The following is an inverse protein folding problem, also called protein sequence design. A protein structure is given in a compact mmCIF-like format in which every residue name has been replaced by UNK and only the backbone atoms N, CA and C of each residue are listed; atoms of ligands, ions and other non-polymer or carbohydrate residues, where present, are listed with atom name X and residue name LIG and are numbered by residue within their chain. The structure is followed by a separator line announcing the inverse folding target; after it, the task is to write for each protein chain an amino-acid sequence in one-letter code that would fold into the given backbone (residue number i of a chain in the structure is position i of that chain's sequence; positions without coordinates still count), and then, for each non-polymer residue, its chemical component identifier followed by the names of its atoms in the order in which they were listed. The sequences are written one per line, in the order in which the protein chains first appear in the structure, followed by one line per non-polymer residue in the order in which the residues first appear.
data_IF_105091559229
#
_entry.id   IF_105091559229
#
_cell.length_a   1.000
_cell.length_b   1.000
_cell.length_c   1.000
_cell.angle_alpha   90.00
_cell.angle_beta   90.00
_cell.angle_gamma   90.00
#
_symmetry.space_group_name_H-M   'P 1'
#
loop_
_entity.id
_entity.type
_entity.pdbx_description
1 polymer ?
#
# COMPACT_ATOMS: atom_id res chain seq x y z
N UNK A 1 9.78 18.58 4.61
CA UNK A 1 8.96 18.31 5.53
C UNK A 1 7.34 17.79 5.52
N UNK A 2 7.27 16.47 5.63
CA UNK A 2 5.59 15.94 5.90
C UNK A 2 5.05 16.26 7.61
N UNK A 3 4.59 17.29 7.71
CA UNK A 3 3.74 17.56 9.07
C UNK A 3 2.81 16.64 9.33
N UNK A 4 2.36 15.57 8.36
CA UNK A 4 0.80 15.13 8.82
C UNK A 4 1.47 13.25 8.13
N UNK A 5 1.99 12.76 8.68
CA UNK A 5 2.21 11.32 7.83
C UNK A 5 1.55 10.41 7.71
N UNK A 6 0.04 10.28 8.32
CA UNK A 6 -0.92 10.04 8.67
C UNK A 6 -1.41 10.05 7.62
N UNK A 7 -1.99 11.37 7.56
CA UNK A 7 -2.99 11.91 5.87
C UNK A 7 -2.20 11.93 5.04
N UNK A 8 -0.87 11.80 4.80
CA UNK A 8 -0.30 11.20 3.67
C UNK A 8 -0.68 10.13 3.27
N UNK A 9 -0.36 8.92 4.11
CA UNK A 9 -0.31 7.84 3.67
C UNK A 9 -2.01 7.41 3.22
N UNK A 10 -2.58 8.01 4.36
CA UNK A 10 -3.99 7.49 3.93
C UNK A 10 -4.85 8.28 2.65
N UNK A 11 -4.21 9.15 2.22
CA UNK A 11 -4.83 10.16 1.03
C UNK A 11 -4.27 9.52 0.04
N UNK A 12 -2.60 9.30 -0.22
CA UNK A 12 -2.31 8.42 -0.97
C UNK A 12 -3.10 7.34 -1.66
N UNK A 13 -3.42 6.42 -0.50
CA UNK A 13 -4.11 5.23 -0.47
C UNK A 13 -5.75 5.35 -1.35
N UNK A 14 -6.63 6.62 -0.57
CA UNK A 14 -7.42 6.74 -0.93
C UNK A 14 -7.48 7.31 -2.71
N UNK A 15 -6.08 7.63 -3.22
CA UNK A 15 -6.66 8.04 -4.52
C UNK A 15 -6.32 7.46 -5.76
N UNK A 16 -4.96 6.27 -5.21
CA UNK A 16 -5.12 4.96 -5.68
C UNK A 16 -5.91 3.95 -5.62
N UNK A 17 -7.03 4.04 -5.30
CA UNK A 17 -8.33 3.16 -5.34
C UNK A 17 -8.92 4.12 -6.41
N UNK A 18 -9.12 5.44 -6.35
CA UNK A 18 -10.09 6.30 -6.72
C UNK A 18 -9.59 6.47 -8.52
N UNK A 19 -9.11 6.44 -8.25
CA UNK A 19 -7.64 7.07 -9.74
C UNK A 19 -8.03 6.00 -11.08
N UNK A 20 -8.04 4.64 -10.28
CA UNK A 20 -8.18 3.67 -11.57
C UNK A 20 -9.71 3.99 -12.34
N UNK A 21 -10.59 3.95 -11.11
CA UNK A 21 -12.35 4.14 -11.90
C UNK A 21 -11.87 5.17 -12.74
N UNK A 22 -11.95 5.79 -12.30
CA UNK A 22 -11.60 7.22 -12.86
C UNK A 22 -11.05 7.58 -14.29
N UNK A 23 -9.86 7.02 -14.97
CA UNK A 23 -8.81 6.91 -15.26
C UNK A 23 -9.20 6.01 -16.56
N UNK A 24 -10.01 4.85 -16.28
CA UNK A 24 -10.80 3.96 -16.85
C UNK A 24 -11.61 4.28 -17.36
N UNK A 25 -12.97 5.04 -16.82
CA UNK A 25 -13.84 5.33 -17.50
C UNK A 25 -13.84 6.29 -18.54
N UNK A 26 -12.59 7.18 -18.05
CA UNK A 26 -12.58 8.14 -19.36
C UNK A 26 -11.27 7.61 -20.44
N UNK A 27 -11.60 6.23 -20.60
CA UNK A 27 -11.02 5.68 -21.96
C UNK A 27 -9.60 5.70 -22.29
N UNK A 28 -8.66 5.60 -20.91
CA UNK A 28 -7.73 5.30 -21.21
C UNK A 28 -7.16 3.82 -21.17
N UNK A 29 -6.32 3.18 -21.52
CA UNK A 29 -6.07 1.88 -22.04
C UNK A 29 -5.15 1.14 -21.02
N UNK A 30 -5.91 -0.13 -20.55
CA UNK A 30 -5.63 -0.86 -19.43
C UNK A 30 -3.96 -0.67 -19.30
N UNK A 31 -3.23 -0.68 -20.24
CA UNK A 31 -2.03 -1.11 -20.68
C UNK A 31 -0.91 0.31 -20.00
N UNK A 32 -2.01 1.83 -20.53
CA UNK A 32 -1.40 2.94 -19.92
C UNK A 32 -1.41 2.86 -18.91
N UNK A 33 -2.37 2.86 -18.16
CA UNK A 33 -3.00 3.02 -16.79
C UNK A 33 -1.87 2.45 -16.25
N UNK A 34 -1.81 0.87 -16.05
CA UNK A 34 -1.01 -0.04 -15.40
C UNK A 34 0.38 0.68 -15.16
N UNK A 35 0.79 0.89 -16.41
CA UNK A 35 2.26 1.71 -16.23
C UNK A 35 2.29 2.76 -15.27
N UNK A 36 1.93 3.37 -15.65
CA UNK A 36 2.05 4.95 -14.64
C UNK A 36 1.54 4.76 -13.69
N UNK A 37 0.60 4.11 -12.90
CA UNK A 37 -0.15 3.72 -11.99
C UNK A 37 1.10 2.98 -10.82
N UNK A 38 1.55 1.83 -11.44
CA UNK A 38 3.09 1.37 -11.20
C UNK A 38 4.37 1.82 -11.15
N UNK A 39 4.16 3.18 -11.87
CA UNK A 39 5.35 3.97 -11.70
C UNK A 39 5.26 5.39 -10.62
N UNK A 40 3.83 5.30 -10.22
CA UNK A 40 3.35 6.33 -9.33
C UNK A 40 3.36 5.33 -7.84
N UNK A 41 2.68 4.64 -7.80
CA UNK A 41 3.17 3.24 -6.48
C UNK A 41 5.17 3.23 -6.52
N UNK A 42 5.58 3.82 -7.39
CA UNK A 42 7.08 3.00 -6.99
C UNK A 42 7.71 4.41 -6.06
N UNK A 43 6.94 5.71 -6.96
CA UNK A 43 7.34 7.16 -6.12
C UNK A 43 6.98 6.96 -4.46
N UNK A 44 5.87 6.66 -4.35
CA UNK A 44 4.96 6.15 -2.81
C UNK A 44 5.63 5.41 -2.11
N UNK A 45 6.38 4.78 -2.62
CA UNK A 45 7.35 3.56 -2.00
C UNK A 45 8.62 4.60 -1.45
N UNK A 46 9.43 5.10 -2.54
CA UNK A 46 10.24 6.09 -1.85
C UNK A 46 10.12 6.84 -0.96
N UNK A 47 8.52 7.35 -0.89
CA UNK A 47 8.61 8.73 0.10
C UNK A 47 8.22 7.79 1.70
N UNK A 48 7.53 6.64 1.04
CA UNK A 48 7.45 5.77 2.15
C UNK A 48 8.50 4.95 2.96
N UNK A 49 9.59 4.80 2.57
CA UNK A 49 11.23 4.66 2.65
C UNK A 49 11.63 5.65 3.60
N UNK A 50 11.90 6.95 2.63
CA UNK A 50 12.12 8.62 3.44
C UNK A 50 11.63 8.33 4.81
N UNK A 51 10.33 8.36 4.53
CA UNK A 51 9.72 8.52 5.96
C UNK A 51 9.89 7.60 7.07
N UNK A 52 9.82 6.57 6.49
CA UNK A 52 10.14 5.24 7.96
C UNK A 52 11.55 5.11 7.96
N UNK A 53 12.67 5.72 7.38
CA UNK A 53 14.34 5.64 8.18
C UNK A 53 14.11 6.77 9.24
N UNK A 54 13.13 7.92 9.27
CA UNK A 54 13.03 8.64 10.83
C UNK A 54 12.33 7.85 12.24
N UNK A 55 11.89 6.50 11.51
CA UNK A 55 10.95 5.52 12.84
C UNK A 55 12.07 4.71 13.11
N UNK A 56 11.89 4.56 14.57
CA UNK A 56 12.66 2.85 15.43
C UNK A 56 12.66 2.05 14.39
N UNK A 57 11.06 1.76 13.49
CA UNK A 57 11.11 0.55 12.85
C UNK A 57 11.79 0.29 11.84
N UNK A 58 12.95 1.33 11.34
CA UNK A 58 13.63 1.86 10.01
C UNK A 58 14.18 0.10 9.87
N UNK A 59 14.19 -0.50 10.11
CA UNK A 59 15.06 -1.65 9.75
C UNK A 59 14.03 -2.84 8.95
N UNK A 60 12.75 -3.06 9.65
CA UNK A 60 11.70 -3.57 9.26
C UNK A 60 11.21 -2.90 7.85
N UNK A 61 11.56 -1.73 8.43
CA UNK A 61 10.85 -0.88 6.55
C UNK A 61 11.86 -1.13 5.56
N UNK A 62 13.38 -0.81 5.74
CA UNK A 62 14.10 -1.19 4.90
C UNK A 62 13.64 -3.08 4.01
N UNK A 63 13.67 -3.54 5.05
CA UNK A 63 13.64 -5.10 4.37
C UNK A 63 11.96 -5.50 3.86
N UNK A 64 11.33 -4.49 4.59
CA UNK A 64 9.97 -4.73 3.28
C UNK A 64 10.21 -4.17 1.75
N UNK A 65 10.54 -2.61 1.97
CA UNK A 65 10.89 -1.93 0.67
C UNK A 65 11.95 -2.85 -0.26
N UNK A 66 12.46 -3.35 0.48
CA UNK A 66 13.93 -4.35 -0.66
C UNK A 66 12.66 -5.13 -1.46
N UNK A 67 11.95 -6.09 -0.19
CA UNK A 67 11.29 -7.25 -0.91
C UNK A 67 10.07 -6.41 -1.39
N UNK A 68 9.94 -5.18 -1.61
CA UNK A 68 8.87 -4.26 -2.34
C UNK A 68 9.37 -4.21 -3.73
N UNK A 69 10.25 -3.46 -4.11
CA UNK A 69 11.57 -3.35 -4.85
C UNK A 69 11.86 -4.73 -5.93
N UNK A 70 12.05 -5.63 -5.01
CA UNK A 70 12.21 -7.18 -6.01
C UNK A 70 11.07 -7.46 -6.72
N UNK A 71 10.12 -7.31 -6.11
CA UNK A 71 8.68 -7.65 -6.73
C UNK A 71 8.36 -6.34 -7.79
N UNK A 72 8.56 -5.45 -7.89
CA UNK A 72 8.70 -4.53 -9.01
C UNK A 72 9.47 -4.50 -10.03
N UNK A 73 10.31 -4.24 -9.48
CA UNK A 73 11.52 -4.58 -11.06
C UNK A 73 11.25 -6.17 -11.92
N UNK A 74 11.00 -7.17 -11.41
CA UNK A 74 10.47 -8.72 -11.38
C UNK A 74 9.44 -8.59 -12.68
N UNK A 75 8.46 -7.51 -11.90
CA UNK A 75 7.25 -7.36 -12.64
C UNK A 75 7.56 -6.37 -14.27
N UNK A 76 8.63 -5.45 -13.73
CA UNK A 76 8.79 -4.56 -14.74
C UNK A 76 9.67 -5.33 -16.00
N UNK A 77 10.26 -6.85 -15.71
CA UNK A 77 11.57 -7.49 -16.32
C UNK A 77 10.35 -8.43 -17.15
N UNK A 78 9.00 -9.23 -16.41
CA UNK A 78 8.46 -10.20 -16.87
C UNK A 78 7.05 -9.53 -17.44
N UNK A 79 6.51 -8.58 -17.02
CA UNK A 79 5.24 -8.19 -17.68
C UNK A 79 4.07 -8.88 -16.34
N UNK A 80 4.18 -9.59 -15.88
CA UNK A 80 3.86 -10.74 -14.92
C UNK A 80 3.26 -10.23 -13.83
N UNK A 81 1.76 -9.95 -13.86
CA UNK A 81 1.41 -9.30 -12.14
C UNK A 81 1.41 -10.35 -11.17
N UNK A 82 1.22 -12.24 -11.61
CA UNK A 82 1.80 -13.19 -10.62
C UNK A 82 2.73 -12.45 -9.23
N UNK A 83 3.94 -12.22 -10.20
CA UNK A 83 4.90 -11.40 -8.97
C UNK A 83 4.30 -10.87 -7.97
N UNK A 84 3.49 -10.05 -8.10
CA UNK A 84 3.05 -9.01 -6.70
C UNK A 84 2.16 -10.26 -5.65
N UNK A 85 1.41 -10.94 -6.45
CA UNK A 85 1.17 -12.09 -5.52
C UNK A 85 2.41 -12.79 -4.21
N UNK A 86 3.11 -13.04 -4.79
CA UNK A 86 4.40 -13.08 -3.53
C UNK A 86 5.33 -12.47 -3.50
N UNK A 87 5.36 -10.87 -3.78
CA UNK A 87 5.86 -9.82 -3.21
C UNK A 87 4.79 -8.58 -2.89
N UNK A 88 4.00 -9.24 -2.17
CA UNK A 88 2.68 -8.31 -1.68
C UNK A 88 3.37 -6.73 -0.96
N UNK A 89 2.36 -6.03 -1.00
CA UNK A 89 2.89 -4.60 -0.14
C UNK A 89 2.43 -5.02 1.04
N UNK A 90 3.35 -5.42 1.99
CA UNK A 90 3.33 -5.24 3.25
C UNK A 90 3.91 -4.16 4.14
N UNK A 91 4.67 -3.45 3.21
CA UNK A 91 4.86 -2.06 3.64
C UNK A 91 3.81 -1.23 4.08
N UNK A 92 3.16 -0.89 3.52
CA UNK A 92 1.88 0.17 2.97
C UNK A 92 1.20 0.24 4.37
N UNK A 93 0.25 -1.49 4.65
CA UNK A 93 -0.05 -1.65 5.86
C UNK A 93 0.67 -1.32 7.18
N UNK A 94 1.79 -2.09 7.30
CA UNK A 94 2.64 -1.60 8.05
C UNK A 94 2.71 -0.10 8.78
N UNK A 95 2.94 0.79 7.49
CA UNK A 95 3.17 2.04 7.89
C UNK A 95 1.74 2.95 8.02
N UNK A 96 0.57 2.92 7.74
CA UNK A 96 -0.59 3.22 7.86
C UNK A 96 -0.65 2.63 9.77
N UNK A 97 -0.92 1.65 10.34
CA UNK A 97 -0.83 1.23 11.28
C UNK A 97 0.20 1.58 12.72
N UNK A 98 1.54 2.26 12.06
CA UNK A 98 2.44 2.45 13.20
C UNK A 98 2.37 4.01 12.87
N UNK A 99 2.35 4.76 11.42
CA UNK A 99 1.74 6.04 11.48
C UNK A 99 0.31 6.36 12.69
N UNK A 100 -0.90 5.80 12.39
CA UNK A 100 -2.28 5.46 13.65
C UNK A 100 -1.36 5.97 15.16
N UNK A 101 -0.74 4.79 15.57
CA UNK A 101 -0.51 4.62 16.85
C UNK A 101 0.37 6.05 17.48
N UNK A 102 1.15 6.95 16.17
CA UNK A 102 2.46 7.43 16.83
C UNK A 102 1.65 8.94 16.51
N UNK A 103 0.35 8.95 15.55
CA UNK A 103 -0.44 10.24 15.57
C UNK A 103 -1.03 10.31 17.14
N UNK A 104 -1.83 9.18 17.55
CA UNK A 104 -2.61 8.70 18.72
C UNK A 104 -1.39 9.08 20.00
N UNK A 105 -0.34 8.77 20.08
CA UNK A 105 0.57 8.85 21.24
C UNK A 105 1.97 10.19 21.15
N UNK A 106 2.06 10.83 20.32
CA UNK A 106 2.14 11.89 19.37
C UNK A 106 4.14 12.03 20.30
N UNK A 107 4.07 10.64 20.74
CA UNK A 107 5.58 10.27 20.95
C UNK A 107 6.56 8.85 20.18
N UNK A 108 7.31 9.13 19.58
CA UNK A 108 8.01 7.95 18.81
C UNK A 108 8.39 6.58 19.88
N UNK A 109 8.99 7.29 21.13
CA UNK A 109 9.34 6.43 21.91
C UNK A 109 8.46 5.37 22.41
N UNK A 110 7.08 6.40 22.57
CA UNK A 110 5.72 5.69 22.88
C UNK A 110 5.57 4.38 22.23
N UNK A 111 5.43 5.00 21.09
CA UNK A 111 4.86 4.44 19.40
C UNK A 111 5.33 2.85 19.31
N UNK A 112 7.21 3.23 19.11
CA UNK A 112 7.97 2.02 19.21
C UNK A 112 7.45 0.74 20.14
N UNK A 113 7.48 1.29 21.89
CA UNK A 113 7.26 0.94 22.57
C UNK A 113 5.48 -0.19 22.50
N UNK A 114 5.00 0.27 22.11
CA UNK A 114 3.60 0.17 21.84
C UNK A 114 3.23 -1.18 20.93
N UNK A 115 3.96 -0.04 19.29
CA UNK A 115 4.31 -1.17 18.39
C UNK A 115 4.57 -3.03 18.98
N UNK A 116 6.22 -2.52 19.69
CA UNK A 116 6.34 -3.75 19.87
C UNK A 116 5.69 -4.58 20.90
N UNK A 117 4.89 -4.05 22.09
CA UNK A 117 3.93 -4.67 22.78
C UNK A 117 2.84 -5.67 21.78
N UNK A 118 2.35 -5.19 20.99
CA UNK A 118 1.37 -5.41 20.45
C UNK A 118 2.07 -5.99 19.14
N UNK A 119 2.99 -6.52 18.69
CA UNK A 119 3.75 -6.88 17.34
C UNK A 119 2.80 -7.87 16.47
N UNK A 120 2.37 -8.50 17.69
CA UNK A 120 1.48 -10.26 16.85
C UNK A 120 0.28 -9.27 16.82
N UNK A 121 -0.36 -8.83 16.82
CA UNK A 121 -1.27 -7.82 16.36
C UNK A 121 -1.36 -7.39 15.43
N UNK A 122 -0.14 -6.34 15.42
CA UNK A 122 -0.48 -5.59 14.75
C UNK A 122 -0.03 -5.99 13.32
N UNK A 123 0.40 -7.47 13.22
CA UNK A 123 1.19 -8.00 12.03
C UNK A 123 -0.10 -8.86 11.39
N UNK A 124 -1.36 -9.07 12.94
CA UNK A 124 -2.28 -10.23 12.09
C UNK A 124 -3.22 -9.59 11.58
N UNK A 125 -3.30 -7.92 12.10
CA UNK A 125 -3.89 -7.14 11.06
C UNK A 125 -3.45 -7.02 9.48
N UNK A 126 -2.44 -6.82 9.57
CA UNK A 126 -1.52 -7.05 8.50
C UNK A 126 -1.76 -7.77 7.51
N UNK A 127 -1.70 -9.24 7.80
CA UNK A 127 -1.69 -10.20 7.20
C UNK A 127 -3.07 -10.48 7.14
N UNK A 128 -4.02 -10.38 7.73
CA UNK A 128 -5.94 -10.21 7.46
C UNK A 128 -6.06 -9.72 6.25
N UNK A 129 -5.79 -8.22 6.42
CA UNK A 129 -6.15 -7.08 5.75
C UNK A 129 -5.39 -7.47 4.16
N UNK A 130 -4.16 -8.28 4.29
CA UNK A 130 -4.04 -8.87 2.77
C UNK A 130 -4.03 -9.93 1.84
N UNK A 131 -4.53 -10.95 3.15
CA UNK A 131 -6.01 -11.90 2.60
C UNK A 131 -6.87 -11.64 2.04
N UNK A 132 -7.79 -10.19 3.06
CA UNK A 132 -8.86 -10.22 2.52
C UNK A 132 -8.84 -9.02 0.93
N UNK A 133 -7.49 -8.27 0.65
CA UNK A 133 -7.67 -7.93 -0.43
C UNK A 133 -7.30 -8.93 -1.54
N UNK A 134 -6.02 -9.62 -1.26
CA UNK A 134 -6.18 -10.95 -2.46
C UNK A 134 -7.12 -11.68 -2.48
N UNK A 135 -8.21 -12.46 -1.86
CA UNK A 135 -9.24 -12.37 -2.02
C UNK A 135 -9.95 -11.84 -2.90
N UNK A 136 -10.01 -10.32 -2.75
CA UNK A 136 -11.16 -9.14 -3.75
C UNK A 136 -10.54 -9.86 -4.69
N UNK A 137 -9.37 -9.34 -4.54
CA UNK A 137 -8.26 -9.62 -6.31
C UNK A 137 -8.76 -10.61 -6.93
N UNK A 138 -8.74 -11.85 -6.67
CA UNK A 138 -8.61 -13.01 -7.20
C UNK A 138 -9.70 -13.61 -7.69
N UNK A 139 -11.02 -13.63 -6.11
CA UNK A 139 -12.16 -14.79 -6.01
C UNK A 139 -13.08 -14.06 -6.30
N UNK A 140 -12.91 -12.89 -5.58
CA UNK A 140 -14.42 -12.13 -6.03
C UNK A 140 -14.79 -11.39 -7.51
N UNK A 141 -13.38 -10.93 -7.97
CA UNK A 141 -13.39 -10.40 -9.60
C UNK A 141 -14.41 -9.27 -9.62
N UNK A 142 -15.08 -8.53 -8.25
CA UNK A 142 -15.90 -8.01 -8.29
C UNK A 142 -14.76 -6.50 -7.97
N UNK A 143 -15.06 -5.61 -8.69
CA UNK A 143 -14.86 -4.35 -8.73
C UNK A 143 -15.32 -3.47 -7.24
N UNK A 144 -14.39 -2.97 -6.74
CA UNK A 144 -14.61 -2.33 -5.32
C UNK A 144 -15.54 -1.36 -5.70
N UNK A 145 -15.19 -0.67 -6.82
CA UNK A 145 -15.98 0.22 -7.52
C UNK A 145 -17.79 0.25 -7.92
N UNK A 146 -18.31 -1.02 -7.97
CA UNK A 146 -19.28 -1.80 -7.74
C UNK A 146 -20.01 -1.81 -6.18
N UNK A 147 -18.95 -2.27 -5.31
CA UNK A 147 -19.28 -2.20 -4.11
C UNK A 147 -19.65 -1.48 -2.90
N UNK A 148 -18.34 -0.15 -3.83
CA UNK A 148 -18.96 1.03 -2.81
C UNK A 148 -19.22 2.17 -3.51
N UNK A 149 -19.56 2.34 -4.93
CA UNK A 149 -19.65 3.25 -5.76
C UNK A 149 -20.94 3.27 -6.65
N UNK A 150 -21.21 1.96 -6.75
CA UNK A 150 -22.28 1.25 -7.86
C UNK A 150 -21.88 1.46 -9.42
N UNK A 151 -20.45 1.56 -9.40
CA UNK A 151 -20.40 1.98 -11.14
C UNK A 151 -19.89 1.00 -11.76
N UNK A 152 -20.76 0.65 -12.70
CA UNK A 152 -20.33 -0.48 -13.44
C UNK A 152 -18.87 0.19 -14.49
N UNK A 153 -17.49 -0.12 -13.84
CA UNK A 153 -16.52 -0.04 -14.76
C UNK A 153 -16.13 -0.75 -16.62
N UNK A 154 -16.58 0.04 -17.18
CA UNK A 154 -16.68 -0.49 -18.45
C UNK A 154 -15.80 -1.42 -19.14
N UNK A 155 -16.64 -2.46 -19.62
CA UNK A 155 -15.88 -3.63 -20.05
C UNK A 155 -15.42 -3.33 -21.73
#
# INVERSE_FOLDING_TARGET
MLKFPLFGLWGNYFLDVVDGDILLSLGMSDSTYQLIDKSTDFISYIFMLILGLRWSIRKTIIILFSYRIIGQILYFITGNEIVFLYFQNFLEPLMMIYALILFKLKDENKAYLTYKKHIILVWAIVLVYKIWNEWYLHFANIDLSLFFFGFTGGK
#
